data_IF_728787637209
#
_entry.id   IF_728787637209
#
_cell.length_a   1.000
_cell.length_b   1.000
_cell.length_c   1.000
_cell.angle_alpha   90.00
_cell.angle_beta   90.00
_cell.angle_gamma   90.00
#
_symmetry.space_group_name_H-M   'P 1'
#
loop_
_entity.id
_entity.type
_entity.pdbx_description
1 polymer ?
#
# COMPACT_ATOMS: atom_id res chain seq x y z
N UNK A 1 31.03 16.29 -75.57
CA UNK A 1 31.98 15.77 -76.60
C UNK A 1 32.85 14.70 -76.19
N UNK A 2 32.57 13.39 -76.38
CA UNK A 2 33.73 12.78 -76.41
C UNK A 2 34.60 11.85 -75.35
N UNK A 3 34.81 11.15 -75.06
CA UNK A 3 34.70 9.72 -75.71
C UNK A 3 35.37 8.79 -74.14
N UNK A 4 34.77 7.13 -74.36
CA UNK A 4 35.40 6.33 -73.75
C UNK A 4 37.23 5.67 -73.78
N UNK A 5 37.44 4.45 -72.78
CA UNK A 5 37.88 3.47 -73.19
C UNK A 5 38.83 3.66 -71.27
N UNK A 6 38.96 1.64 -71.01
CA UNK A 6 38.79 0.50 -71.36
C UNK A 6 39.65 -0.13 -71.04
N UNK A 7 40.01 -0.99 -69.82
CA UNK A 7 41.25 -1.69 -69.93
C UNK A 7 40.88 -2.76 -68.26
N UNK A 8 40.54 -3.82 -69.07
CA UNK A 8 41.07 -4.87 -68.06
C UNK A 8 42.31 -5.52 -68.49
N UNK A 9 43.20 -6.25 -67.82
CA UNK A 9 43.55 -7.72 -66.52
C UNK A 9 44.39 -7.65 -65.99
N UNK A 10 44.39 -8.24 -64.85
CA UNK A 10 45.72 -9.48 -64.89
C UNK A 10 45.18 -10.15 -63.44
N UNK A 11 45.15 -11.50 -63.75
CA UNK A 11 44.99 -12.75 -62.84
C UNK A 11 46.59 -12.55 -61.93
N UNK A 12 46.82 -12.69 -60.54
CA UNK A 12 47.53 -13.03 -59.58
C UNK A 12 47.01 -14.08 -58.81
N UNK A 13 47.53 -15.65 -58.52
CA UNK A 13 46.86 -16.39 -58.06
C UNK A 13 47.66 -16.40 -56.50
N UNK A 14 46.45 -16.89 -55.54
CA UNK A 14 46.78 -17.87 -54.66
C UNK A 14 47.98 -17.15 -53.20
N UNK A 15 47.48 -17.08 -51.78
CA UNK A 15 48.02 -18.33 -50.84
C UNK A 15 46.70 -18.18 -49.75
N UNK A 16 46.35 -19.21 -48.94
CA UNK A 16 45.78 -18.80 -48.05
C UNK A 16 46.56 -19.42 -46.84
N UNK A 17 46.54 -18.67 -45.45
CA UNK A 17 47.15 -19.07 -44.40
C UNK A 17 46.46 -17.83 -43.50
N UNK A 18 45.87 -18.35 -42.25
CA UNK A 18 45.63 -17.66 -41.45
C UNK A 18 45.09 -17.45 -40.42
N UNK A 19 43.75 -18.06 -40.31
CA UNK A 19 42.37 -17.92 -39.12
C UNK A 19 43.14 -18.37 -37.47
N UNK A 20 43.51 -17.69 -37.01
CA UNK A 20 43.54 -17.47 -35.75
C UNK A 20 43.42 -16.78 -34.86
N UNK A 21 42.86 -16.32 -34.34
CA UNK A 21 42.45 -14.52 -34.04
C UNK A 21 41.61 -13.42 -34.17
N UNK A 22 40.38 -13.77 -34.21
CA UNK A 22 39.29 -13.26 -33.15
C UNK A 22 38.51 -13.71 -33.02
N UNK A 23 38.61 -14.66 -31.82
CA UNK A 23 37.66 -15.55 -30.89
C UNK A 23 37.49 -14.32 -29.38
N UNK A 24 36.05 -14.27 -29.08
CA UNK A 24 35.54 -13.88 -27.78
C UNK A 24 35.72 -12.00 -27.12
N UNK A 25 34.72 -11.24 -28.56
CA UNK A 25 34.28 -10.26 -27.54
C UNK A 25 32.86 -9.44 -27.91
N UNK A 26 32.01 -11.39 -27.80
CA UNK A 26 30.56 -10.74 -28.40
C UNK A 26 30.11 -10.52 -26.54
N UNK A 27 30.54 -9.18 -26.51
CA UNK A 27 29.79 -8.94 -25.36
C UNK A 27 28.23 -8.71 -25.28
N UNK A 28 27.64 -9.38 -24.77
CA UNK A 28 26.09 -9.44 -24.62
C UNK A 28 25.84 -8.42 -24.12
N UNK A 29 25.33 -7.42 -24.86
CA UNK A 29 24.41 -6.56 -24.23
C UNK A 29 23.11 -7.04 -24.10
N UNK A 30 23.00 -7.64 -22.54
CA UNK A 30 21.84 -7.89 -21.65
C UNK A 30 21.11 -6.30 -22.28
N UNK A 31 20.11 -5.90 -22.71
CA UNK A 31 19.42 -5.23 -22.76
C UNK A 31 18.59 -5.36 -20.95
N UNK A 32 18.67 -4.86 -20.21
CA UNK A 32 17.84 -4.82 -19.34
C UNK A 32 16.27 -4.51 -19.75
N UNK A 33 15.30 -5.13 -20.32
CA UNK A 33 14.00 -4.46 -20.36
C UNK A 33 13.62 -4.16 -18.78
N UNK A 34 13.77 -2.92 -18.75
CA UNK A 34 12.63 -2.21 -17.71
C UNK A 34 11.58 -3.56 -17.69
N UNK A 35 11.49 -4.14 -16.68
CA UNK A 35 10.36 -5.20 -15.76
C UNK A 35 9.50 -3.45 -15.43
N UNK A 36 9.08 -3.45 -16.67
CA UNK A 36 7.32 -2.96 -15.90
C UNK A 36 7.01 -4.07 -15.15
N UNK A 37 6.80 -4.21 -14.22
CA UNK A 37 5.79 -4.56 -13.13
C UNK A 37 4.20 -4.72 -13.86
N UNK A 38 4.46 -5.87 -14.56
CA UNK A 38 2.99 -6.00 -15.20
C UNK A 38 1.86 -6.16 -14.45
N UNK A 39 1.20 -4.77 -14.49
CA UNK A 39 -0.19 -4.70 -13.57
C UNK A 39 -1.19 -5.66 -14.34
N UNK A 40 -1.66 -6.64 -13.89
CA UNK A 40 -2.57 -7.53 -14.73
C UNK A 40 -3.61 -6.84 -15.02
N UNK A 41 -4.12 -5.88 -14.60
CA UNK A 41 -5.63 -5.61 -14.95
C UNK A 41 -5.84 -4.36 -16.55
N UNK A 42 -4.72 -4.53 -17.35
CA UNK A 42 -5.17 -4.29 -19.10
C UNK A 42 -6.23 -4.66 -19.39
N UNK A 43 -7.82 -4.40 -19.35
CA UNK A 43 -8.21 -4.84 -20.30
C UNK A 43 -9.98 -4.72 -19.73
N UNK A 44 -9.98 -4.56 -18.37
CA UNK A 44 -11.29 -4.76 -17.91
C UNK A 44 -11.80 -3.35 -17.73
N UNK A 45 -12.92 -3.08 -18.65
CA UNK A 45 -14.02 -1.99 -18.22
C UNK A 45 -14.14 -2.09 -16.55
N UNK A 46 -13.92 -0.61 -16.07
CA UNK A 46 -14.73 -0.90 -14.90
C UNK A 46 -16.32 -0.88 -14.91
N UNK A 47 -16.95 -2.06 -14.38
CA UNK A 47 -18.33 -1.93 -15.01
C UNK A 47 -19.08 -1.16 -13.46
N UNK A 48 -19.96 -0.06 -13.63
CA UNK A 48 -20.75 0.71 -12.73
C UNK A 48 -22.24 0.06 -13.06
N UNK A 49 -23.00 -0.83 -12.14
CA UNK A 49 -24.15 -1.24 -11.97
C UNK A 49 -24.80 -0.22 -11.37
N UNK A 50 -24.74 0.31 -10.28
CA UNK A 50 -25.44 1.33 -9.43
C UNK A 50 -25.28 2.63 -9.48
N UNK A 51 -26.29 3.54 -9.77
CA UNK A 51 -25.99 5.15 -9.16
C UNK A 51 -26.60 5.67 -7.84
N UNK A 52 -26.05 6.14 -7.12
CA UNK A 52 -25.93 6.25 -6.12
C UNK A 52 -26.11 7.97 -5.69
N UNK A 53 -27.44 8.25 -5.01
CA UNK A 53 -28.25 9.36 -4.55
C UNK A 53 -27.09 9.51 -2.97
N UNK A 54 -25.68 10.06 -3.09
CA UNK A 54 -24.97 11.02 -2.12
C UNK A 54 -25.56 11.83 -1.44
N UNK A 55 -26.18 11.65 -0.18
CA UNK A 55 -25.73 12.23 1.08
C UNK A 55 -25.01 12.43 2.25
N UNK A 56 -24.67 13.15 2.82
CA UNK A 56 -23.71 13.85 3.61
C UNK A 56 -24.01 13.95 5.31
N UNK A 57 -23.29 13.75 6.11
CA UNK A 57 -24.09 13.48 7.76
C UNK A 57 -22.12 13.92 8.21
N UNK A 58 -22.77 14.75 8.67
CA UNK A 58 -21.18 15.49 9.45
C UNK A 58 -21.52 15.14 11.06
N UNK A 59 -20.14 15.14 11.68
CA UNK A 59 -19.96 14.82 12.67
C UNK A 59 -18.96 15.81 13.79
N UNK A 60 -18.44 15.38 14.55
CA UNK A 60 -17.59 16.15 15.08
C UNK A 60 -16.18 16.16 14.09
N UNK A 61 -15.76 14.70 13.98
CA UNK A 61 -14.33 14.87 13.41
C UNK A 61 -14.95 14.59 11.79
N UNK A 62 -15.71 13.69 11.46
CA UNK A 62 -16.17 13.30 10.24
C UNK A 62 -17.10 14.04 9.23
N UNK A 63 -17.26 14.36 8.33
CA UNK A 63 -18.39 14.69 6.87
C UNK A 63 -18.27 12.95 6.04
N UNK A 64 -19.62 12.39 6.94
CA UNK A 64 -20.12 11.28 6.24
C UNK A 64 -20.78 10.99 4.94
N UNK A 65 -20.18 10.53 3.94
CA UNK A 65 -20.91 10.16 2.27
C UNK A 65 -22.30 8.90 2.69
N UNK A 66 -22.70 8.77 2.42
CA UNK A 66 -23.64 7.69 2.37
C UNK A 66 -24.70 7.90 1.13
N UNK A 67 -26.27 6.96 1.14
CA UNK A 67 -27.22 7.12 0.35
C UNK A 67 -28.32 6.54 1.47
N UNK A 68 -29.79 6.94 0.77
CA UNK A 68 -30.55 6.38 1.67
C UNK A 68 -30.60 5.13 2.18
N UNK A 69 -30.52 4.11 1.60
CA UNK A 69 -30.34 2.74 1.97
C UNK A 69 -29.69 1.92 2.71
N UNK A 70 -28.31 3.12 3.58
CA UNK A 70 -28.02 3.09 4.41
C UNK A 70 -28.27 3.99 5.56
N UNK A 71 -29.41 4.89 5.52
CA UNK A 71 -30.00 5.27 6.82
C UNK A 71 -29.70 4.87 8.33
N UNK A 72 -30.35 3.44 7.86
CA UNK A 72 -30.50 2.64 9.08
C UNK A 72 -29.24 2.26 10.06
N UNK A 73 -28.02 2.41 8.83
CA UNK A 73 -26.91 1.63 9.79
C UNK A 73 -26.09 3.42 9.98
N UNK A 74 -26.24 4.35 9.44
CA UNK A 74 -25.67 5.91 10.18
C UNK A 74 -25.37 5.94 11.33
N UNK A 75 -26.10 6.01 12.44
CA UNK A 75 -25.84 6.26 13.39
C UNK A 75 -24.73 5.21 14.44
N UNK A 76 -24.62 3.67 13.78
CA UNK A 76 -23.67 3.52 13.63
C UNK A 76 -22.61 3.41 13.78
N UNK A 77 -22.37 3.87 12.39
CA UNK A 77 -21.29 4.40 11.70
C UNK A 77 -20.36 5.08 12.26
N UNK A 78 -21.28 6.18 12.42
CA UNK A 78 -21.11 7.89 13.21
C UNK A 78 -20.54 7.49 15.04
N UNK A 79 -21.59 6.32 15.34
CA UNK A 79 -20.11 6.20 16.73
C UNK A 79 -19.40 5.29 16.02
N UNK A 80 -19.00 4.38 15.28
CA UNK A 80 -17.86 4.12 15.45
C UNK A 80 -16.58 4.66 15.16
N UNK A 81 -16.90 5.54 13.74
CA UNK A 81 -16.09 6.48 13.40
C UNK A 81 -15.19 7.69 14.87
N UNK A 82 -16.21 7.78 15.47
CA UNK A 82 -16.38 9.03 16.60
C UNK A 82 -15.44 8.38 17.31
N UNK A 83 -15.74 7.14 18.13
CA UNK A 83 -14.88 6.27 18.84
C UNK A 83 -13.85 6.15 18.69
N UNK A 84 -13.12 5.78 16.95
CA UNK A 84 -12.43 5.28 16.75
C UNK A 84 -11.07 6.41 16.74
N UNK A 85 -11.79 7.70 16.56
CA UNK A 85 -10.91 8.92 16.54
C UNK A 85 -10.72 9.73 17.71
N UNK A 86 -11.50 8.98 18.63
CA UNK A 86 -11.43 9.31 20.39
C UNK A 86 -9.88 8.63 20.91
N UNK A 87 -10.34 6.93 20.39
CA UNK A 87 -9.04 5.92 20.63
C UNK A 87 -7.64 7.08 20.11
N UNK A 88 -7.57 6.69 19.04
CA UNK A 88 -6.66 7.35 18.26
C UNK A 88 -5.81 8.91 18.57
N UNK A 89 -6.79 9.44 18.62
CA UNK A 89 -6.10 10.70 19.10
C UNK A 89 -5.67 10.74 20.73
N UNK A 90 -6.48 10.22 21.02
CA UNK A 90 -5.94 10.37 22.99
C UNK A 90 -4.74 9.39 22.71
N UNK A 91 -4.13 8.11 22.24
CA UNK A 91 -3.26 7.52 22.35
C UNK A 91 -2.08 8.17 21.48
N UNK A 92 -2.21 8.84 20.45
CA UNK A 92 -1.34 9.58 19.80
C UNK A 92 -0.82 10.92 20.29
N UNK A 93 -2.10 11.73 21.26
CA UNK A 93 -1.75 12.54 21.18
C UNK A 93 -1.73 13.77 20.55
N UNK A 94 -2.47 13.50 19.32
CA UNK A 94 -2.50 14.28 18.18
C UNK A 94 -4.07 14.52 18.01
N UNK A 95 -4.39 15.66 17.05
CA UNK A 95 -5.87 16.20 16.67
C UNK A 95 -5.78 16.14 15.07
N UNK A 96 -6.76 16.05 14.18
CA UNK A 96 -6.42 16.43 12.77
C UNK A 96 -7.09 17.52 12.60
N UNK A 97 -6.71 18.21 11.80
CA UNK A 97 -6.88 19.80 11.56
C UNK A 97 -8.06 19.81 10.64
N UNK A 98 -8.74 19.03 10.38
CA UNK A 98 -9.97 19.18 9.39
C UNK A 98 -10.70 17.67 9.29
N UNK A 99 -12.27 17.91 8.80
CA UNK A 99 -12.58 16.71 9.08
C UNK A 99 -12.45 15.78 7.90
N UNK A 100 -12.82 14.09 8.38
CA UNK A 100 -12.21 13.03 7.85
C UNK A 100 -13.32 13.16 6.61
N UNK A 101 -13.58 12.52 5.61
CA UNK A 101 -14.16 12.45 4.82
C UNK A 101 -14.38 10.71 4.81
N UNK A 102 -15.42 10.20 4.78
CA UNK A 102 -15.61 9.11 5.47
C UNK A 102 -17.29 8.16 4.24
N UNK A 103 -16.44 7.79 2.69
CA UNK A 103 -17.81 7.19 2.46
C UNK A 103 -17.87 5.87 2.17
N UNK A 104 -18.78 5.52 2.77
CA UNK A 104 -19.49 4.35 2.85
C UNK A 104 -20.43 3.22 1.67
N UNK A 105 -19.94 2.18 2.02
CA UNK A 105 -21.21 1.55 0.62
C UNK A 105 -21.81 0.34 1.42
N UNK A 106 -22.64 -0.17 1.20
CA UNK A 106 -23.76 -1.18 1.88
C UNK A 106 -22.99 -2.93 2.15
N UNK A 107 -22.16 -3.10 0.64
CA UNK A 107 -21.38 -4.12 0.52
C UNK A 107 -20.24 -4.14 -0.28
N UNK A 108 -19.54 -5.14 -0.07
CA UNK A 108 -17.99 -4.98 -0.66
C UNK A 108 -18.10 -4.95 -2.41
N UNK A 109 -18.64 -5.59 -2.80
CA UNK A 109 -19.47 -5.56 -4.54
C UNK A 109 -19.43 -4.12 -4.48
N UNK A 110 -20.15 -3.19 -4.06
CA UNK A 110 -20.47 -1.80 -4.35
C UNK A 110 -19.44 -0.44 -4.20
N UNK A 111 -18.35 -1.43 -2.80
CA UNK A 111 -17.22 -0.85 -3.00
C UNK A 111 -16.10 -1.25 -3.94
N UNK A 112 -16.38 -2.56 -4.53
CA UNK A 112 -15.33 -2.25 -6.04
C UNK A 112 -15.80 -2.05 -7.15
N UNK A 113 -17.22 -1.21 -7.45
CA UNK A 113 -17.30 -0.42 -8.02
C UNK A 113 -16.56 1.11 -8.08
N UNK A 114 -15.97 1.85 -6.91
CA UNK A 114 -15.45 2.80 -7.33
C UNK A 114 -14.43 2.79 -7.92
N UNK A 115 -14.43 4.18 -8.59
CA UNK A 115 -13.35 4.75 -9.61
C UNK A 115 -12.45 5.49 -8.60
N UNK A 116 -12.30 5.81 -7.24
CA UNK A 116 -11.61 7.14 -6.67
C UNK A 116 -10.49 6.79 -6.41
N UNK A 117 -9.64 5.78 -7.25
CA UNK A 117 -8.62 5.26 -7.02
C UNK A 117 -8.37 4.19 -7.70
N UNK A 118 -8.25 4.03 -9.53
CA UNK A 118 -8.05 3.28 -10.65
C UNK A 118 -7.16 2.03 -10.13
N UNK A 119 -7.20 0.98 -9.64
CA UNK A 119 -6.69 -0.05 -9.40
C UNK A 119 -6.01 -0.45 -7.75
N UNK A 120 -6.70 0.82 -6.83
CA UNK A 120 -7.06 0.57 -5.41
C UNK A 120 -7.47 -0.79 -4.96
N UNK A 121 -8.30 -1.17 -5.95
CA UNK A 121 -9.19 -2.52 -4.97
C UNK A 121 -8.57 -3.65 -5.85
N UNK A 122 -7.89 -4.15 -5.11
CA UNK A 122 -7.41 -5.84 -5.29
C UNK A 122 -8.19 -6.63 -4.75
N UNK A 123 -8.00 -8.04 -5.48
CA UNK A 123 -8.83 -8.80 -4.09
C UNK A 123 -8.09 -9.01 -2.68
N UNK A 124 -8.91 -8.82 -1.54
CA UNK A 124 -8.54 -8.37 -0.14
C UNK A 124 -8.00 -7.06 0.19
N UNK A 125 -8.54 -6.08 -0.06
CA UNK A 125 -8.67 -4.64 0.14
C UNK A 125 -9.81 -4.44 0.98
N UNK A 126 -9.96 -4.43 2.24
CA UNK A 126 -11.33 -4.10 2.87
C UNK A 126 -11.85 -2.78 3.00
N UNK A 127 -10.91 -1.87 2.99
CA UNK A 127 -11.09 -0.60 2.86
C UNK A 127 -10.04 0.07 2.36
N UNK A 128 -9.66 1.46 2.19
CA UNK A 128 -8.70 2.38 1.97
C UNK A 128 -8.87 4.21 2.44
N UNK A 129 -7.53 4.08 3.22
CA UNK A 129 -7.22 5.55 3.70
C UNK A 129 -6.29 6.66 2.19
N UNK A 130 -6.21 7.13 1.64
CA UNK A 130 -6.14 8.00 1.02
C UNK A 130 -4.79 8.92 1.49
N UNK A 131 -3.60 8.89 1.15
CA UNK A 131 -2.67 9.66 1.61
C UNK A 131 -2.45 11.06 1.40
N UNK A 132 -3.65 11.39 -0.17
CA UNK A 132 -3.59 12.37 -0.55
C UNK A 132 -4.25 13.30 -0.43
N UNK A 133 -5.64 12.68 -0.50
CA UNK A 133 -7.47 13.30 -0.53
C UNK A 133 -7.99 13.09 1.57
N UNK A 134 -7.03 12.47 2.06
CA UNK A 134 -7.45 12.21 3.35
C UNK A 134 -8.40 11.74 3.65
N UNK A 135 -9.09 10.78 2.56
CA UNK A 135 -10.67 9.90 2.83
C UNK A 135 -10.55 9.04 2.81
N UNK A 136 -11.30 7.96 4.00
CA UNK A 136 -11.58 6.90 4.15
C UNK A 136 -12.38 6.12 3.07
N UNK A 137 -12.57 4.73 2.44
CA UNK A 137 -13.56 4.34 1.81
C UNK A 137 -13.41 3.07 2.49
N UNK A 138 -14.80 2.55 2.68
CA UNK A 138 -15.01 1.24 3.23
C UNK A 138 -16.35 0.51 3.20
N UNK A 139 -16.83 -0.45 2.81
CA UNK A 139 -17.41 -0.93 2.77
C UNK A 139 -18.48 -1.65 4.51
N UNK A 140 -19.68 -1.65 4.64
CA UNK A 140 -20.51 -1.92 6.32
C UNK A 140 -20.92 -3.21 6.27
N UNK A 141 -20.75 -4.46 5.27
CA UNK A 141 -21.28 -5.72 5.82
C UNK A 141 -20.22 -6.77 6.10
N UNK A 142 -19.06 -6.07 6.50
CA UNK A 142 -18.63 -6.50 8.15
C UNK A 142 -19.12 -6.76 9.50
N UNK A 143 -19.00 -7.81 9.91
CA UNK A 143 -19.52 -8.12 11.45
C UNK A 143 -18.73 -7.00 12.31
N UNK A 144 -19.83 -6.02 13.63
CA UNK A 144 -19.78 -5.23 14.20
C UNK A 144 -18.48 -4.89 14.59
N UNK A 145 -17.33 -5.95 15.20
CA UNK A 145 -15.83 -5.55 15.61
C UNK A 145 -15.36 -5.47 14.84
N UNK A 146 -15.55 -6.39 13.48
CA UNK A 146 -14.41 -6.65 12.49
C UNK A 146 -14.54 -4.81 11.84
N UNK A 147 -16.00 -3.91 12.05
CA UNK A 147 -15.99 -2.79 10.90
C UNK A 147 -15.39 -1.96 11.82
N UNK A 148 -15.75 -2.08 13.33
CA UNK A 148 -14.98 -1.29 14.05
C UNK A 148 -13.31 -0.86 13.89
N UNK A 149 -12.94 -2.44 14.02
CA UNK A 149 -11.51 -2.20 13.72
C UNK A 149 -10.88 -1.78 12.75
N UNK A 150 -11.30 -2.41 11.19
CA UNK A 150 -11.34 -1.37 10.08
C UNK A 150 -11.33 -0.18 9.68
N UNK A 151 -13.03 0.66 10.41
CA UNK A 151 -12.25 2.00 10.84
C UNK A 151 -11.85 2.54 11.88
N UNK A 152 -10.71 1.92 12.67
CA UNK A 152 -9.49 2.26 13.49
C UNK A 152 -8.63 2.05 12.59
N UNK A 153 -8.40 0.88 11.72
CA UNK A 153 -7.20 1.04 10.79
C UNK A 153 -7.11 2.04 10.26
N UNK A 154 -7.98 2.34 8.98
CA UNK A 154 -7.96 3.48 7.91
C UNK A 154 -7.94 4.56 8.32
N UNK A 155 -8.21 4.86 10.09
CA UNK A 155 -8.38 6.04 10.30
C UNK A 155 -6.93 6.22 10.94
N UNK A 156 -6.41 5.05 11.84
CA UNK A 156 -4.84 5.56 12.16
C UNK A 156 -3.90 6.00 10.88
N UNK A 157 -4.13 5.50 9.67
CA UNK A 157 -3.75 5.93 8.26
C UNK A 157 -3.40 7.60 8.36
N UNK A 158 -4.86 8.02 8.43
CA UNK A 158 -4.95 9.33 8.60
C UNK A 158 -4.02 9.91 9.45
N UNK A 159 -4.07 9.50 10.55
CA UNK A 159 -3.08 10.30 11.48
C UNK A 159 -1.82 10.53 11.56
N UNK A 160 -1.44 8.96 10.57
CA UNK A 160 0.20 8.55 10.58
C UNK A 160 0.87 9.47 9.47
N UNK A 161 -0.23 10.05 8.20
CA UNK A 161 -0.06 10.82 7.24
C UNK A 161 -0.15 12.51 7.83
N UNK A 162 -0.77 12.54 8.36
CA UNK A 162 -1.31 14.27 9.47
C UNK A 162 0.76 14.18 9.87
N UNK A 163 0.92 13.34 10.97
CA UNK A 163 1.89 12.90 11.83
C UNK A 163 3.49 13.33 11.09
N UNK A 164 3.31 12.48 9.88
CA UNK A 164 4.39 12.02 9.11
C UNK A 164 4.10 12.52 7.78
N UNK A 165 4.42 14.17 7.19
CA UNK A 165 4.01 14.32 5.82
C UNK A 165 4.45 13.69 4.54
N UNK A 166 4.02 12.81 4.04
CA UNK A 166 4.34 12.36 2.50
C UNK A 166 4.86 13.16 1.49
N UNK A 167 4.26 14.04 1.47
CA UNK A 167 4.74 15.69 0.35
C UNK A 167 5.91 15.93 1.03
N UNK A 168 6.50 16.01 2.20
CA UNK A 168 7.88 17.25 2.32
C UNK A 168 8.73 15.70 2.40
N UNK A 169 8.36 14.81 2.74
CA UNK A 169 9.72 13.49 2.95
C UNK A 169 10.37 12.91 1.92
N UNK A 170 11.59 13.29 2.02
CA UNK A 170 11.89 12.73 0.74
C UNK A 170 12.49 10.94 1.13
N UNK A 171 12.20 10.84 1.59
CA UNK A 171 12.59 9.00 2.20
C UNK A 171 10.91 8.53 2.31
N UNK A 172 11.57 7.37 1.81
CA UNK A 172 10.41 6.43 1.58
C UNK A 172 10.15 5.91 3.40
N UNK A 173 9.05 6.07 4.38
CA UNK A 173 8.89 5.55 5.03
C UNK A 173 8.67 3.65 4.89
N UNK A 174 8.77 3.17 5.81
CA UNK A 174 9.02 1.54 5.28
C UNK A 174 7.51 1.27 5.84
N UNK A 175 6.91 0.42 4.66
CA UNK A 175 5.36 -0.38 4.47
C UNK A 175 4.83 -0.63 6.11
N UNK A 176 5.67 -1.72 7.23
CA UNK A 176 5.72 -1.99 8.26
C UNK A 176 5.35 -0.90 9.67
N UNK A 177 6.17 0.51 9.13
CA UNK A 177 5.37 1.75 10.07
C UNK A 177 4.08 1.61 10.10
N UNK A 178 3.55 2.11 8.71
CA UNK A 178 2.51 2.65 8.29
C UNK A 178 1.17 1.74 8.60
N UNK A 179 1.41 0.51 8.00
CA UNK A 179 0.58 -0.63 8.17
C UNK A 179 0.14 -1.62 9.43
N UNK A 180 1.76 -1.53 10.16
CA UNK A 180 2.05 -2.39 11.28
C UNK A 180 0.92 -0.79 12.32
N UNK A 181 1.26 0.34 12.26
CA UNK A 181 0.76 1.12 13.38
C UNK A 181 -1.13 0.81 12.95
N UNK A 182 -1.43 0.77 11.84
CA UNK A 182 -2.82 0.82 11.52
C UNK A 182 -3.48 -0.58 12.25
N UNK A 183 -2.64 -1.55 12.16
CA UNK A 183 -2.84 -2.84 12.94
C UNK A 183 -2.96 -2.83 14.39
N UNK A 184 -1.91 -2.14 14.88
CA UNK A 184 -1.80 -2.29 15.96
C UNK A 184 -2.75 -1.21 17.29
N UNK A 185 -2.97 0.00 16.41
CA UNK A 185 -4.03 1.18 17.01
C UNK A 185 -5.58 -0.18 16.67
N UNK A 186 -6.07 -1.10 15.79
CA UNK A 186 -6.95 -1.82 15.63
C UNK A 186 -6.86 -2.59 16.79
N UNK A 187 -6.04 -2.88 17.54
CA UNK A 187 -5.41 -3.70 18.90
C UNK A 187 -5.37 -5.30 18.43
N UNK A 188 -6.33 -5.68 17.83
CA UNK A 188 -6.66 -7.54 18.17
C UNK A 188 -5.75 -8.35 17.22
N UNK A 189 -5.23 -9.15 18.04
CA UNK A 189 -4.30 -9.92 16.86
C UNK A 189 -5.82 -10.85 16.12
N UNK A 190 -5.80 -10.82 14.98
CA UNK A 190 -6.23 -12.13 13.98
C UNK A 190 -5.39 -13.31 14.21
N UNK A 191 -6.10 -14.28 14.45
CA UNK A 191 -5.58 -15.76 15.08
C UNK A 191 -4.56 -16.50 14.02
N UNK A 192 -4.74 -16.15 12.71
CA UNK A 192 -3.66 -16.55 11.49
C UNK A 192 -2.46 -15.60 11.99
N UNK A 193 -2.65 -14.33 12.01
CA UNK A 193 -1.43 -13.28 11.93
C UNK A 193 -0.39 -13.49 13.04
N UNK A 194 -1.11 -13.75 14.67
CA UNK A 194 -0.38 -14.35 15.51
C UNK A 194 0.09 -15.48 15.10
N UNK A 195 -0.64 -16.36 14.64
CA UNK A 195 0.39 -17.59 13.90
C UNK A 195 1.17 -17.68 13.22
N UNK A 196 1.28 -16.63 12.35
CA UNK A 196 2.45 -16.23 11.10
C UNK A 196 3.61 -15.77 12.25
N UNK A 197 3.59 -14.62 12.61
CA UNK A 197 4.35 -14.14 13.88
C UNK A 197 5.17 -14.66 14.70
N UNK A 198 4.45 -16.50 15.30
CA UNK A 198 4.69 -16.86 15.83
C UNK A 198 5.78 -17.67 15.41
N UNK A 199 5.30 -18.49 13.93
CA UNK A 199 6.09 -18.91 13.09
C UNK A 199 7.74 -18.71 12.75
N UNK A 200 7.44 -17.61 12.46
CA UNK A 200 8.73 -16.74 12.15
C UNK A 200 9.24 -16.70 13.56
N UNK A 201 9.43 -16.33 14.30
CA UNK A 201 10.11 -16.48 15.78
C UNK A 201 10.98 -17.97 16.14
N UNK A 202 9.58 -18.52 15.88
CA UNK A 202 10.23 -20.32 16.08
C UNK A 202 11.25 -21.01 15.15
N UNK A 203 11.39 -20.25 13.91
CA UNK A 203 11.90 -20.76 12.98
C UNK A 203 12.78 -19.87 12.84
N UNK A 204 13.32 -18.92 13.33
CA UNK A 204 14.49 -17.68 13.93
C UNK A 204 15.07 -16.83 12.25
N UNK A 205 13.60 -16.73 11.77
CA UNK A 205 13.62 -16.05 10.20
C UNK A 205 13.21 -14.44 10.35
N UNK A 206 12.90 -14.38 11.49
CA UNK A 206 12.70 -12.85 11.82
C UNK A 206 13.86 -11.92 10.85
N UNK A 207 13.67 -11.37 10.14
CA UNK A 207 14.51 -9.67 9.63
C UNK A 207 14.54 -8.57 10.53
N UNK A 208 16.30 -8.33 10.96
CA UNK A 208 16.31 -6.58 11.18
C UNK A 208 14.63 -5.83 10.84
N UNK A 209 14.33 -4.83 11.77
CA UNK A 209 13.43 -3.94 11.17
C UNK A 209 14.25 -2.64 10.73
N UNK A 210 15.27 -2.71 10.46
CA UNK A 210 16.42 -1.60 9.81
C UNK A 210 16.25 -2.32 8.31
N UNK A 211 16.28 -3.14 8.20
CA UNK A 211 16.35 -3.89 6.56
C UNK A 211 14.73 -4.35 6.03
N UNK A 212 13.86 -3.85 6.24
CA UNK A 212 12.18 -3.92 6.12
C UNK A 212 11.90 -2.42 4.46
N UNK A 213 13.20 -2.82 3.88
CA UNK A 213 12.77 -1.86 2.47
C UNK A 213 11.95 -2.69 1.55
N UNK A 214 11.57 -3.79 1.92
CA UNK A 214 10.72 -4.55 0.84
C UNK A 214 11.01 -5.96 0.99
N UNK A 215 10.52 -7.09 -0.01
CA UNK A 215 9.73 -8.09 -0.10
C UNK A 215 10.84 -8.95 0.65
N UNK A 216 11.26 -8.88 1.72
CA UNK A 216 12.39 -9.76 2.58
C UNK A 216 12.07 -11.14 2.88
N UNK A 217 12.44 -12.04 1.62
CA UNK A 217 12.31 -13.64 1.48
C UNK A 217 10.80 -14.12 1.91
N UNK A 218 9.88 -13.57 2.85
CA UNK A 218 8.71 -14.03 2.76
C UNK A 218 8.05 -14.17 1.55
N UNK A 219 7.01 -15.30 1.47
CA UNK A 219 6.32 -15.51 0.27
C UNK A 219 4.77 -14.94 0.38
N UNK A 220 4.52 -14.45 1.75
CA UNK A 220 3.45 -13.57 2.21
C UNK A 220 3.64 -12.66 2.30
N UNK A 221 3.38 -11.53 1.80
CA UNK A 221 3.60 -9.62 2.47
C UNK A 221 3.10 -9.57 3.92
N UNK A 222 1.50 -10.16 3.95
CA UNK A 222 0.92 -10.22 5.45
C UNK A 222 2.01 -10.47 6.84
N UNK A 223 2.73 -11.03 6.75
CA UNK A 223 4.31 -11.25 7.70
C UNK A 223 5.04 -10.30 7.42
N UNK A 224 5.00 -9.03 6.81
CA UNK A 224 5.31 -7.88 7.34
C UNK A 224 4.38 -6.71 7.63
N UNK A 225 3.18 -7.04 7.76
CA UNK A 225 2.16 -5.70 8.38
C UNK A 225 2.67 -6.24 9.80
N UNK A 226 2.65 -7.87 10.06
CA UNK A 226 2.18 -8.33 11.47
C UNK A 226 2.98 -8.23 12.06
N UNK A 227 4.46 -8.45 11.40
CA UNK A 227 5.99 -7.87 12.66
C UNK A 227 5.70 -6.55 12.39
N UNK A 228 4.95 -5.85 12.06
CA UNK A 228 4.62 -4.38 11.91
C UNK A 228 4.22 -3.91 13.17
N UNK A 229 3.22 -4.72 13.55
CA UNK A 229 2.05 -4.75 14.70
C UNK A 229 2.79 -4.67 15.96
N UNK A 230 3.57 -6.22 15.31
CA UNK A 230 4.12 -6.96 17.07
C UNK A 230 5.72 -5.66 17.59
N UNK A 231 6.08 -5.02 16.49
CA UNK A 231 7.07 -4.08 16.61
C UNK A 231 6.52 -2.63 17.33
N UNK A 232 5.42 -2.41 17.30
CA UNK A 232 4.83 -1.43 17.70
C UNK A 232 4.11 -2.19 19.35
N UNK A 233 4.04 -2.97 19.71
CA UNK A 233 3.54 -3.95 20.80
C UNK A 233 5.16 -3.86 21.42
N UNK A 234 6.39 -4.29 20.62
CA UNK A 234 7.30 -3.88 21.46
C UNK A 234 7.88 -2.99 21.94
N UNK A 235 7.41 -1.68 21.16
CA UNK A 235 7.74 -0.42 21.38
C UNK A 235 6.95 -0.32 22.77
N UNK A 236 5.88 -0.23 22.57
CA UNK A 236 5.10 0.18 24.10
C UNK A 236 5.48 -0.60 24.92
N UNK A 237 5.85 -2.42 24.95
CA UNK A 237 6.05 -2.85 26.12
C UNK A 237 7.71 -1.88 26.82
N UNK A 238 8.18 -1.56 25.85
CA UNK A 238 9.51 -1.18 26.27
C UNK A 238 9.48 0.63 27.01
N UNK A 239 8.55 1.42 26.60
CA UNK A 239 8.84 2.98 26.19
C UNK A 239 7.28 3.15 26.74
N UNK A 240 6.37 2.27 26.75
CA UNK A 240 4.73 2.53 27.00
C UNK A 240 4.13 3.58 25.92
N UNK A 241 2.97 4.06 25.78
CA UNK A 241 2.03 4.51 24.74
C UNK A 241 3.34 6.17 23.96
N UNK A 242 3.71 6.32 25.28
CA UNK A 242 4.93 8.01 24.90
C UNK A 242 6.02 7.48 23.91
N UNK A 243 6.04 5.91 24.12
CA UNK A 243 7.30 5.81 22.96
C UNK A 243 6.56 5.48 21.96
N UNK A 244 5.72 4.56 21.34
CA UNK A 244 5.16 4.89 19.75
C UNK A 244 4.76 6.54 19.21
N UNK A 245 4.33 7.34 20.21
CA UNK A 245 4.27 8.47 20.10
C UNK A 245 5.87 9.05 19.22
N UNK A 246 6.70 9.13 20.10
CA UNK A 246 8.57 10.02 20.07
C UNK A 246 8.79 8.81 19.29
N UNK A 247 8.53 7.59 18.76
CA UNK A 247 8.93 6.62 17.42
C UNK A 247 8.28 7.52 16.13
N UNK A 248 7.24 7.75 16.06
CA UNK A 248 6.57 8.35 14.79
C UNK A 248 6.77 9.96 14.70
N UNK A 249 6.70 10.46 15.89
CA UNK A 249 7.49 12.26 15.66
C UNK A 249 8.86 12.21 15.65
N UNK A 250 9.49 11.25 15.76
CA UNK A 250 11.27 11.37 14.68
C UNK A 250 11.01 11.12 13.45
N UNK A 251 9.98 10.28 13.02
CA UNK A 251 10.03 10.38 11.37
C UNK A 251 9.46 11.65 10.70
N UNK A 252 9.30 12.56 11.13
CA UNK A 252 8.61 13.65 10.78
C UNK A 252 10.17 14.71 9.99
#
# INVERSE_FOLDING_TARGET
MSCAYGGRTILGRLHVIGLVGLLTLCWTVVATAQTNQFNPYYGKNLVKYDDFDWHIYTTDHFEIFYYPELEQHLERIASYAESAYAQVSADLTHDLATLVPLVVFKTHSEFEQQNVIPGAVSDGVGAFAEPFRRRILLPIDEPPDQLYRLITHELTHQFAFDIVPRSVIRRNIPLWVDEGLADYMAGIWRPLDLMQVRDAALADILPEMSNFDGYGGFTNLRVVYNLGHAAFEFIEERWDKEGVRQFLFSLR
#
